data_IF_495616822197
#
_entry.id   IF_495616822197
#
_cell.length_a   1.000
_cell.length_b   1.000
_cell.length_c   1.000
_cell.angle_alpha   90.00
_cell.angle_beta   90.00
_cell.angle_gamma   90.00
#
_symmetry.space_group_name_H-M   'P 1'
#
loop_
_entity.id
_entity.type
_entity.pdbx_description
1 polymer ?
#
# COMPACT_ATOMS: atom_id res chain seq x y z
N UNK A 1 -9.30 -2.07 -2.78
CA UNK A 1 -8.59 -1.79 -4.17
C UNK A 1 -7.87 -0.37 -3.65
N UNK A 2 -7.01 0.06 -4.22
CA UNK A 2 -6.04 1.29 -4.40
C UNK A 2 -6.46 2.31 -5.52
N UNK A 3 -5.90 3.03 -5.72
CA UNK A 3 -6.53 4.15 -6.46
C UNK A 3 -5.08 5.32 -6.53
N UNK A 4 -4.29 5.51 -6.92
CA UNK A 4 -2.74 6.70 -6.66
C UNK A 4 -3.00 7.77 -7.50
N UNK A 5 -3.07 8.96 -7.13
CA UNK A 5 -3.21 10.44 -7.84
C UNK A 5 -1.79 11.11 -7.27
N UNK A 6 -1.49 11.19 -8.46
CA UNK A 6 0.24 11.83 -8.55
C UNK A 6 -0.12 13.54 -8.73
N UNK A 7 0.14 14.41 -7.76
CA UNK A 7 0.51 15.62 -8.06
C UNK A 7 1.61 16.50 -7.81
N UNK A 8 1.51 17.02 -8.91
CA UNK A 8 2.44 17.92 -10.03
C UNK A 8 2.07 19.21 -9.64
N UNK A 9 3.38 20.25 -9.49
CA UNK A 9 3.67 21.46 -9.16
C UNK A 9 3.61 21.80 -10.01
N UNK A 10 3.59 23.61 -10.27
CA UNK A 10 3.56 24.15 -11.64
C UNK A 10 4.84 24.00 -12.16
N UNK A 11 6.09 23.41 -11.83
CA UNK A 11 7.47 23.50 -11.89
C UNK A 11 6.95 21.96 -13.15
N UNK A 12 5.95 21.20 -12.83
CA UNK A 12 6.20 19.89 -13.27
C UNK A 12 6.73 18.97 -12.11
N UNK A 13 7.26 19.37 -10.76
CA UNK A 13 8.06 18.57 -9.58
C UNK A 13 6.72 17.73 -8.86
N UNK A 14 7.02 16.60 -8.37
CA UNK A 14 6.16 15.67 -7.56
C UNK A 14 6.08 16.06 -6.89
N UNK A 15 5.02 16.75 -5.73
CA UNK A 15 5.03 17.13 -4.85
C UNK A 15 3.87 16.18 -3.63
N UNK A 16 3.34 15.60 -4.32
CA UNK A 16 2.39 14.83 -3.18
C UNK A 16 2.07 13.43 -4.08
N UNK A 17 1.62 12.19 -3.37
CA UNK A 17 0.59 11.26 -3.83
C UNK A 17 -0.68 11.11 -3.18
N UNK A 18 -1.47 10.57 -3.77
CA UNK A 18 -2.95 10.55 -2.72
C UNK A 18 -3.22 9.37 -3.23
N UNK A 19 -3.21 8.25 -2.26
CA UNK A 19 -3.35 6.88 -1.93
C UNK A 19 -5.16 6.86 -1.48
N UNK A 20 -6.19 6.61 -2.70
CA UNK A 20 -7.30 5.98 -1.85
C UNK A 20 -7.41 4.52 -1.90
N UNK A 21 -7.86 4.25 -0.83
CA UNK A 21 -7.82 2.69 -0.52
C UNK A 21 -9.24 2.65 -0.19
N UNK A 22 -10.11 1.81 -0.77
CA UNK A 22 -11.54 1.07 -0.84
C UNK A 22 -11.32 -0.37 -0.11
N UNK A 23 -12.12 -0.16 0.81
CA UNK A 23 -12.47 -1.23 1.57
C UNK A 23 -14.05 -1.85 0.91
N UNK A 24 -13.97 -2.98 0.43
CA UNK A 24 -15.07 -3.16 -0.74
C UNK A 24 -16.16 -4.11 0.52
N UNK A 25 -15.75 -4.80 1.11
CA UNK A 25 -16.79 -5.59 2.08
C UNK A 25 -17.64 -4.42 3.04
N UNK A 26 -16.94 -3.35 3.73
CA UNK A 26 -17.78 -2.14 3.91
C UNK A 26 -18.14 -1.03 3.32
N UNK A 27 -17.99 -1.03 1.87
CA UNK A 27 -18.30 -0.03 1.20
C UNK A 27 -17.69 1.63 1.75
N UNK A 28 -15.87 1.40 2.11
CA UNK A 28 -15.45 2.77 2.76
C UNK A 28 -14.68 3.03 2.27
N UNK A 29 -13.90 4.88 2.23
CA UNK A 29 -13.04 5.07 1.21
C UNK A 29 -12.22 5.70 2.58
N UNK A 30 -10.59 5.69 2.59
CA UNK A 30 -9.92 6.33 2.92
C UNK A 30 -8.60 6.43 2.13
N UNK A 31 -8.39 8.06 2.36
CA UNK A 31 -7.48 8.91 1.39
C UNK A 31 -5.97 9.03 2.44
N UNK A 32 -4.93 8.73 2.17
CA UNK A 32 -3.43 9.37 2.55
C UNK A 32 -3.15 9.76 1.64
N UNK A 33 -2.43 11.05 2.35
CA UNK A 33 -1.75 12.07 1.36
C UNK A 33 -0.38 11.71 1.75
N UNK A 34 0.29 11.12 0.78
CA UNK A 34 1.95 10.93 0.83
C UNK A 34 3.05 12.37 0.16
N UNK A 35 3.74 13.04 0.99
CA UNK A 35 4.52 14.07 0.70
C UNK A 35 5.30 13.08 0.02
N UNK A 36 5.94 13.64 -0.78
CA UNK A 36 7.09 13.75 -1.72
C UNK A 36 8.04 14.74 -1.07
N UNK A 37 8.96 14.07 -0.35
CA UNK A 37 9.56 15.19 0.20
C UNK A 37 11.07 14.80 -0.98
N UNK A 38 11.60 15.52 -2.26
CA UNK A 38 12.53 15.45 -2.62
C UNK A 38 13.87 16.15 -1.82
N UNK A 39 14.82 15.13 -1.41
CA UNK A 39 16.05 15.40 -0.91
C UNK A 39 17.02 16.44 -1.66
N UNK A 40 16.92 17.73 -1.58
CA UNK A 40 17.86 18.70 -2.23
C UNK A 40 19.72 18.17 -2.66
N UNK A 41 19.57 19.00 -3.57
CA UNK A 41 20.94 19.06 -4.26
C UNK A 41 21.93 18.05 -4.14
N UNK A 42 21.77 17.31 -5.24
CA UNK A 42 23.14 16.57 -5.39
C UNK A 42 23.16 15.65 -6.65
N UNK A 43 21.85 14.69 -6.73
CA UNK A 43 21.41 13.77 -7.81
C UNK A 43 20.68 14.29 -9.03
N UNK A 44 21.11 14.67 -9.66
CA UNK A 44 21.07 15.25 -10.97
C UNK A 44 19.55 14.19 -12.09
N UNK A 45 19.71 13.01 -11.74
CA UNK A 45 19.09 11.62 -12.28
C UNK A 45 18.14 11.64 -11.46
N UNK A 46 16.86 12.70 -12.16
CA UNK A 46 15.42 12.69 -11.78
C UNK A 46 14.46 11.39 -12.44
N UNK A 47 15.37 10.46 -13.10
CA UNK A 47 14.41 9.82 -13.96
C UNK A 47 14.41 8.48 -13.53
N UNK A 48 15.07 8.20 -12.13
CA UNK A 48 14.76 6.79 -11.02
C UNK A 48 14.57 6.87 -9.59
N UNK A 49 14.39 8.15 -9.58
CA UNK A 49 13.87 8.62 -8.17
C UNK A 49 12.87 7.90 -7.31
N UNK A 50 13.18 6.98 -6.70
CA UNK A 50 12.57 6.30 -5.43
C UNK A 50 12.07 7.40 -4.21
N UNK A 51 11.17 7.31 -3.76
CA UNK A 51 10.34 8.00 -2.58
C UNK A 51 9.96 6.98 -1.57
N UNK A 52 10.40 7.23 -0.29
CA UNK A 52 9.90 6.59 0.97
C UNK A 52 9.04 7.23 1.64
N UNK A 53 7.69 6.95 2.03
CA UNK A 53 6.80 7.51 2.94
C UNK A 53 6.22 6.79 3.74
N UNK A 54 6.43 7.00 5.24
CA UNK A 54 6.51 6.08 6.21
C UNK A 54 5.23 6.31 7.11
N UNK A 55 4.43 6.04 7.16
CA UNK A 55 3.36 6.94 8.72
C UNK A 55 2.71 5.45 9.33
N UNK A 56 1.76 6.17 10.16
CA UNK A 56 0.55 4.94 11.28
C UNK A 56 -0.18 4.32 9.71
N UNK A 57 -0.50 3.22 10.12
CA UNK A 57 -1.95 3.16 9.75
C UNK A 57 -3.06 3.60 10.31
N UNK A 58 -3.82 4.16 9.26
CA UNK A 58 -5.33 4.92 9.90
C UNK A 58 -6.37 3.97 9.49
N UNK A 59 -6.49 3.05 8.77
CA UNK A 59 -7.56 2.83 8.26
C UNK A 59 -7.90 1.06 8.36
N UNK A 60 -8.90 0.79 8.90
CA UNK A 60 -9.30 -0.86 9.18
C UNK A 60 -9.71 -1.60 7.74
N UNK A 61 -8.79 -2.11 6.78
CA UNK A 61 -9.06 -2.73 5.45
C UNK A 61 -9.40 -4.12 5.77
N UNK A 62 -9.71 -4.81 6.48
CA UNK A 62 -9.32 -6.40 6.67
C UNK A 62 -9.59 -6.46 8.28
N UNK A 63 -10.27 -7.63 8.30
CA UNK A 63 -10.65 -8.03 9.81
C UNK A 63 -9.20 -8.84 10.12
N UNK A 64 -8.46 -9.55 9.29
CA UNK A 64 -7.42 -9.77 9.99
C UNK A 64 -5.90 -9.40 9.61
N UNK A 65 -6.11 -8.28 9.88
CA UNK A 65 -4.87 -7.05 9.43
C UNK A 65 -5.34 -5.75 11.18
N UNK A 66 -4.69 -6.01 11.56
CA UNK A 66 -4.63 -4.81 13.32
C UNK A 66 -4.21 -3.96 12.69
N UNK A 67 -4.90 -2.84 13.93
CA UNK A 67 -4.73 -1.50 13.52
C UNK A 67 -3.58 -0.72 13.86
N UNK A 68 -2.47 -1.22 14.73
CA UNK A 68 -1.15 -1.00 15.16
C UNK A 68 -0.02 -1.70 14.47
N UNK A 69 0.43 -0.61 13.17
CA UNK A 69 0.88 -0.90 12.00
C UNK A 69 1.32 0.37 11.66
N UNK A 70 2.89 0.43 11.16
CA UNK A 70 3.28 1.36 10.18
C UNK A 70 3.18 0.73 8.92
N UNK A 71 3.09 1.65 7.95
CA UNK A 71 3.54 1.77 6.54
C UNK A 71 4.37 2.11 6.24
N UNK A 72 5.05 1.64 5.29
CA UNK A 72 6.45 2.23 4.63
C UNK A 72 5.82 1.90 2.86
N UNK A 73 5.69 3.20 2.30
CA UNK A 73 5.66 3.06 1.04
C UNK A 73 6.51 3.47 0.34
N UNK A 74 7.14 2.31 -0.53
CA UNK A 74 8.36 2.98 -1.62
C UNK A 74 7.63 3.06 -3.30
N UNK A 75 7.70 4.59 -3.56
CA UNK A 75 6.94 4.95 -4.67
C UNK A 75 8.05 5.34 -5.74
N UNK A 76 7.78 5.32 -6.79
CA UNK A 76 8.37 6.26 -8.38
C UNK A 76 7.17 7.07 -8.75
N UNK A 77 8.41 8.15 -9.17
CA UNK A 77 6.83 9.19 -10.64
C UNK A 77 7.25 8.36 -11.74
N UNK A 78 5.53 8.47 -11.91
CA UNK A 78 4.99 7.60 -12.99
C UNK A 78 5.88 8.13 -14.49
N UNK A 79 6.60 7.18 -15.23
CA UNK A 79 7.04 6.93 -16.43
C UNK A 79 6.33 5.98 -17.31
N UNK A 80 7.59 5.43 -17.82
CA UNK A 80 7.38 4.45 -18.42
C UNK A 80 6.78 2.66 -17.93
N UNK A 81 7.30 2.97 -16.50
CA UNK A 81 6.79 1.92 -15.81
C UNK A 81 6.57 2.84 -13.95
N UNK A 82 5.34 2.38 -13.81
CA UNK A 82 5.02 2.25 -12.29
C UNK A 82 5.24 1.35 -11.33
N UNK A 83 5.71 1.87 -10.14
CA UNK A 83 5.86 0.92 -9.44
C UNK A 83 5.63 1.09 -7.72
N UNK A 84 5.08 0.66 -7.38
CA UNK A 84 4.06 1.01 -5.90
C UNK A 84 4.33 -0.11 -5.00
N UNK A 85 5.19 -0.07 -3.78
CA UNK A 85 5.41 -0.96 -2.85
C UNK A 85 5.22 -0.79 -1.56
N UNK A 86 4.26 -1.34 -0.90
CA UNK A 86 3.78 -1.04 0.73
C UNK A 86 4.35 -2.13 0.90
N UNK A 87 5.03 -1.92 2.61
CA UNK A 87 5.54 -2.48 3.25
C UNK A 87 4.73 -2.54 4.50
N UNK A 88 4.02 -3.43 5.49
CA UNK A 88 3.20 -3.48 6.39
C UNK A 88 4.37 -4.28 7.96
N UNK A 89 4.42 -3.12 9.21
CA UNK A 89 5.26 -3.17 9.85
C UNK A 89 4.63 -3.25 11.10
N UNK A 90 4.56 -4.19 11.87
CA UNK A 90 4.33 -4.19 13.15
C UNK A 90 4.73 -3.60 14.75
N UNK A 91 4.42 -2.68 15.16
CA UNK A 91 4.60 -1.82 16.61
C UNK A 91 4.96 -2.90 17.17
N UNK A 92 5.78 -3.90 17.72
CA UNK A 92 6.27 -4.39 18.44
C UNK A 92 6.36 -4.19 19.81
N UNK A 93 5.59 -3.80 20.97
CA UNK A 93 6.35 -3.51 22.42
C UNK A 93 6.57 -4.75 22.83
N UNK A 94 7.85 -4.52 23.20
CA UNK A 94 8.88 -5.89 23.62
C UNK A 94 8.18 -7.24 24.50
N UNK A 95 6.69 -6.96 24.57
CA UNK A 95 6.54 -8.00 25.98
C UNK A 95 6.02 -9.80 25.54
N UNK A 96 6.25 -9.54 24.34
CA UNK A 96 5.83 -11.36 24.22
C UNK A 96 6.65 -11.83 23.15
N UNK A 97 7.89 -12.12 23.48
CA UNK A 97 8.80 -12.46 22.94
C UNK A 97 9.09 -13.93 23.62
N UNK A 98 8.26 -14.82 24.08
CA UNK A 98 9.04 -16.28 24.71
C UNK A 98 9.27 -17.23 23.71
N UNK A 99 11.21 -16.50 23.69
CA UNK A 99 11.74 -17.95 23.34
C UNK A 99 11.76 -18.81 22.01
N UNK A 100 13.21 -18.12 21.25
CA UNK A 100 14.33 -19.03 21.21
C UNK A 100 14.56 -17.97 19.77
N UNK A 101 15.86 -17.36 20.42
CA UNK A 101 17.07 -17.07 19.76
C UNK A 101 17.71 -16.08 20.80
N UNK A 102 19.27 -16.39 21.14
CA UNK A 102 20.29 -15.44 21.96
C UNK A 102 20.58 -14.40 21.42
N UNK A 103 21.09 -13.39 22.18
CA UNK A 103 21.85 -12.57 21.77
C UNK A 103 22.37 -11.25 21.13
N UNK A 104 22.51 -10.16 22.21
CA UNK A 104 23.44 -9.09 21.93
C UNK A 104 22.62 -7.54 21.21
N UNK A 105 22.79 -7.08 21.78
CA UNK A 105 23.15 -5.19 21.10
C UNK A 105 21.55 -4.52 20.80
N UNK A 106 21.64 -3.28 21.23
CA UNK A 106 20.91 -1.78 20.78
C UNK A 106 19.36 -1.99 20.69
N UNK A 107 18.97 -1.55 21.84
CA UNK A 107 17.36 -1.30 21.94
C UNK A 107 17.07 -0.09 21.15
N UNK A 108 16.77 -0.96 19.69
CA UNK A 108 16.10 -0.26 18.58
C UNK A 108 14.91 -0.99 18.41
N UNK A 109 13.83 -0.54 18.61
CA UNK A 109 12.75 -0.87 18.47
C UNK A 109 12.25 -1.46 17.23
N UNK A 110 12.59 -3.06 17.40
CA UNK A 110 12.73 -3.93 16.10
C UNK A 110 10.94 -3.94 15.71
N UNK A 111 10.84 -3.63 14.46
CA UNK A 111 9.66 -3.30 13.45
C UNK A 111 10.21 -4.55 12.94
N UNK A 112 8.91 -5.60 12.84
CA UNK A 112 8.85 -6.56 11.74
C UNK A 112 7.68 -6.70 11.17
N UNK A 113 8.39 -6.67 10.02
CA UNK A 113 7.57 -6.86 8.44
C UNK A 113 6.63 -8.09 8.82
N UNK A 114 5.70 -7.89 9.00
CA UNK A 114 4.30 -8.66 8.26
C UNK A 114 3.59 -9.20 6.97
N UNK A 115 3.64 -7.99 5.94
CA UNK A 115 2.82 -8.12 5.17
C UNK A 115 3.67 -7.17 3.98
N UNK A 116 3.58 -7.55 2.98
CA UNK A 116 4.01 -6.23 1.35
C UNK A 116 3.72 -7.12 0.38
N UNK A 117 3.19 -6.03 -0.78
CA UNK A 117 2.62 -5.54 -1.71
C UNK A 117 2.98 -4.79 -2.53
N UNK A 118 3.30 -5.19 -4.07
CA UNK A 118 3.50 -4.78 -5.17
C UNK A 118 3.00 -4.27 -5.90
N UNK A 119 2.71 -3.44 -6.68
CA UNK A 119 2.01 -3.32 -7.95
C UNK A 119 3.46 -2.61 -9.10
N UNK A 120 3.06 -3.14 -10.03
CA UNK A 120 3.81 -2.85 -11.25
C UNK A 120 2.93 -2.79 -12.08
N UNK A 121 2.95 -1.44 -12.90
CA UNK A 121 2.28 -0.95 -14.04
C UNK A 121 3.05 -0.44 -15.01
N UNK A 122 2.56 -0.66 -16.55
CA UNK A 122 3.52 -0.37 -17.62
C UNK A 122 2.43 0.72 -18.19
N UNK A 123 3.05 2.17 -18.64
CA UNK A 123 2.71 3.02 -19.21
C UNK A 123 2.11 2.46 -20.47
N UNK A 124 1.12 2.89 -20.93
CA UNK A 124 0.13 2.71 -22.32
C UNK A 124 -0.54 4.00 -22.77
N UNK A 125 -0.14 4.53 -23.87
CA UNK A 125 -0.85 5.65 -24.49
C UNK A 125 -2.29 6.02 -24.87
N UNK A 126 -3.05 6.61 -23.92
CA UNK A 126 -4.26 6.59 -24.09
C UNK A 126 -4.90 7.16 -25.73
N UNK A 127 -4.88 6.13 -26.33
CA UNK A 127 -5.37 5.94 -27.76
C UNK A 127 -6.90 5.22 -27.73
N UNK A 128 -7.82 5.25 -28.69
CA UNK A 128 -9.28 5.56 -28.65
C UNK A 128 -9.15 3.28 -29.05
N UNK A 129 -8.35 2.87 -29.91
CA UNK A 129 -8.52 1.58 -30.25
C UNK A 129 -7.89 1.00 -28.91
N UNK A 130 -7.09 1.33 -27.95
CA UNK A 130 -6.26 0.27 -26.61
C UNK A 130 -7.62 1.02 -25.68
N UNK A 131 -8.36 2.13 -25.21
CA UNK A 131 -9.22 2.27 -24.78
C UNK A 131 -10.46 1.28 -24.63
N UNK A 132 -10.74 1.31 -25.84
CA UNK A 132 -12.48 0.25 -26.49
C UNK A 132 -11.68 -1.14 -26.20
N UNK A 133 -10.76 -1.75 -26.07
CA UNK A 133 -10.08 -3.39 -25.46
C UNK A 133 -10.01 -3.31 -24.12
N UNK A 134 -9.83 -2.05 -23.96
CA UNK A 134 -9.69 -2.03 -21.96
C UNK A 134 -10.84 -2.04 -21.43
N UNK A 135 -11.97 -1.70 -21.98
CA UNK A 135 -13.13 -1.36 -21.55
C UNK A 135 -13.98 -2.25 -21.47
N UNK A 136 -13.79 -3.55 -22.62
CA UNK A 136 -14.09 -5.18 -22.61
C UNK A 136 -13.77 -5.73 -21.45
N UNK A 137 -12.31 -5.72 -21.45
CA UNK A 137 -11.65 -6.38 -20.04
C UNK A 137 -11.90 -5.94 -18.78
N UNK A 138 -12.21 -4.76 -18.47
CA UNK A 138 -12.31 -4.05 -17.75
C UNK A 138 -13.20 -4.70 -16.84
N UNK A 139 -14.40 -5.14 -16.56
CA UNK A 139 -15.71 -5.59 -16.08
C UNK A 139 -15.53 -7.31 -15.93
N UNK A 140 -14.69 -7.90 -16.40
CA UNK A 140 -14.19 -9.28 -16.33
C UNK A 140 -13.30 -9.56 -15.10
N UNK A 141 -11.98 -8.41 -15.27
CA UNK A 141 -11.05 -8.12 -13.97
C UNK A 141 -11.40 -7.95 -12.80
N UNK A 142 -12.55 -6.91 -12.88
CA UNK A 142 -12.97 -6.59 -11.82
C UNK A 142 -13.98 -7.63 -11.02
N UNK A 143 -14.68 -8.37 -11.52
CA UNK A 143 -15.04 -9.61 -11.25
C UNK A 143 -14.38 -10.57 -10.59
N UNK A 144 -13.17 -10.98 -11.04
CA UNK A 144 -12.22 -11.60 -10.47
C UNK A 144 -11.52 -11.11 -9.14
N UNK A 145 -11.30 -9.93 -9.44
CA UNK A 145 -10.32 -9.24 -8.50
C UNK A 145 -11.25 -9.84 -6.87
N UNK A 146 -12.70 -9.24 -7.27
CA UNK A 146 -13.75 -9.03 -6.05
C UNK A 146 -13.73 -10.93 -5.52
N UNK A 147 -13.79 -11.70 -6.20
CA UNK A 147 -13.86 -13.30 -5.96
C UNK A 147 -12.76 -13.65 -5.00
N UNK A 148 -11.28 -13.23 -6.01
CA UNK A 148 -10.56 -13.50 -5.25
C UNK A 148 -10.30 -12.79 -3.84
N UNK A 149 -10.59 -11.57 -3.48
CA UNK A 149 -10.63 -11.60 -1.84
C UNK A 149 -11.27 -12.10 -1.63
N UNK A 150 -12.66 -12.32 -1.67
CA UNK A 150 -13.09 -13.34 -0.58
C UNK A 150 -12.90 -14.69 -1.05
N UNK A 151 -12.06 -15.25 -1.94
CA UNK A 151 -11.71 -16.10 -1.70
C UNK A 151 -10.34 -16.40 -0.69
N UNK A 152 -9.60 -15.66 -0.94
CA UNK A 152 -8.48 -15.56 0.20
C UNK A 152 -9.01 -14.89 1.74
N UNK A 153 -9.75 -14.49 1.61
CA UNK A 153 -11.07 -14.14 3.34
C UNK A 153 -10.85 -15.54 3.67
N UNK A 154 -11.59 -16.46 2.86
CA UNK A 154 -12.09 -17.90 3.33
C UNK A 154 -10.85 -18.35 3.66
N UNK A 155 -9.84 -18.07 3.13
CA UNK A 155 -8.71 -19.44 3.40
C UNK A 155 -8.11 -18.64 4.44
N UNK A 156 -8.42 -17.95 5.15
CA UNK A 156 -7.63 -16.96 6.35
C UNK A 156 -8.24 -17.56 7.49
N UNK A 157 -9.69 -17.50 7.35
CA UNK A 157 -10.97 -17.67 8.10
C UNK A 157 -10.81 -19.54 8.28
N UNK A 158 -10.50 -20.31 7.39
CA UNK A 158 -9.68 -21.58 6.97
C UNK A 158 -9.11 -22.19 8.04
N UNK A 159 -7.88 -21.34 7.83
CA UNK A 159 -6.65 -21.11 8.96
C UNK A 159 -6.85 -20.77 10.35
N UNK A 160 -7.60 -20.03 10.73
CA UNK A 160 -8.07 -19.61 11.86
C UNK A 160 -7.35 -18.48 12.23
N UNK A 161 -6.52 -17.26 11.02
CA UNK A 161 -6.22 -16.06 11.58
C UNK A 161 -7.40 -15.76 12.47
N UNK A 162 -6.53 -14.65 13.29
CA UNK A 162 -7.30 -14.02 14.86
C UNK A 162 -8.07 -13.19 13.69
N UNK A 163 -9.36 -12.76 14.57
CA UNK A 163 -10.01 -12.00 14.16
C UNK A 163 -10.08 -10.53 14.65
N UNK A 164 -10.28 -9.51 14.03
CA UNK A 164 -9.98 -7.87 14.45
C UNK A 164 -11.30 -7.48 14.69
N UNK A 165 -12.41 -6.82 15.51
CA UNK A 165 -13.46 -6.40 15.28
C UNK A 165 -13.15 -4.69 14.58
N UNK A 166 -13.82 -4.53 13.83
CA UNK A 166 -14.01 -3.40 12.98
C UNK A 166 -14.41 -2.11 13.70
N UNK A 167 -14.10 -0.84 13.70
CA UNK A 167 -13.95 -0.16 15.27
C UNK A 167 -15.40 0.51 14.18
N UNK A 168 -16.51 0.51 15.25
CA UNK A 168 -17.89 0.98 14.98
C UNK A 168 -18.12 2.60 14.93
N UNK A 169 -18.48 3.14 13.79
CA UNK A 169 -18.15 4.36 14.33
C UNK A 169 -19.40 4.94 15.22
N UNK A 170 -19.26 5.45 16.17
CA UNK A 170 -19.38 6.85 17.06
C UNK A 170 -20.00 7.76 16.38
#
# INVERSE_FOLDING_TARGET
PLNLYYCFNEHNELCWVLAEVSNTPWNQRHYYALPILTKSEGDKSQKSQRFTVEHLKAFHVSPFNPMEQRYSWLLNQPQTVLSVHLETLTLTDDKHQTSRYSNSCSEQTRSIKVFDATMKLKYQPFTGHRLGKQLIITPIMTIKVIIGIYWQALKLWIKKAPFYNHPTRS
#
